data_IF_213090623720
#
_entry.id   IF_213090623720
#
_cell.length_a   1.000
_cell.length_b   1.000
_cell.length_c   1.000
_cell.angle_alpha   90.00
_cell.angle_beta   90.00
_cell.angle_gamma   90.00
#
_symmetry.space_group_name_H-M   'P 1'
#
loop_
_entity.id
_entity.type
_entity.pdbx_description
1 polymer ?
#
# COMPACT_ATOMS: atom_id res chain seq x y z
N UNK A 1 -19.29 -32.19 -15.45
CA UNK A 1 -17.70 -32.04 -15.74
C UNK A 1 -17.07 -31.21 -14.65
N UNK A 2 -16.51 -32.06 -13.21
CA UNK A 2 -15.92 -31.54 -12.31
C UNK A 2 -14.87 -30.45 -12.98
N UNK A 3 -14.85 -28.88 -12.00
CA UNK A 3 -14.28 -28.07 -12.22
C UNK A 3 -13.33 -28.58 -11.29
N UNK A 4 -12.20 -29.17 -11.53
CA UNK A 4 -10.99 -29.33 -11.07
C UNK A 4 -10.36 -27.72 -10.75
N UNK A 5 -11.01 -26.90 -9.88
CA UNK A 5 -10.07 -25.98 -8.90
C UNK A 5 -8.83 -26.78 -8.01
N UNK A 6 -8.02 -26.82 -8.64
CA UNK A 6 -6.93 -27.41 -8.26
C UNK A 6 -6.22 -26.14 -7.25
N UNK A 7 -6.71 -26.17 -5.73
CA UNK A 7 -6.67 -25.84 -4.70
C UNK A 7 -4.97 -25.97 -4.42
N UNK A 8 -4.28 -25.30 -5.17
CA UNK A 8 -2.85 -24.96 -4.51
C UNK A 8 -2.68 -23.95 -3.92
N UNK A 9 -3.11 -23.68 -2.88
CA UNK A 9 -3.13 -23.20 -1.49
C UNK A 9 -1.99 -23.25 -1.15
N UNK A 10 -1.21 -22.81 -1.34
CA UNK A 10 0.27 -22.75 -0.98
C UNK A 10 -0.09 -21.75 0.27
N UNK A 11 0.52 -22.53 1.89
CA UNK A 11 0.24 -21.88 2.97
C UNK A 11 0.72 -20.51 2.88
N UNK A 12 0.03 -19.46 3.15
CA UNK A 12 -0.29 -18.00 2.85
C UNK A 12 1.15 -17.59 4.25
N UNK A 13 2.28 -17.47 4.06
CA UNK A 13 3.38 -16.74 5.07
C UNK A 13 3.93 -15.73 4.71
N UNK A 14 3.52 -14.34 5.60
CA UNK A 14 4.45 -12.83 5.19
C UNK A 14 5.57 -12.99 5.76
N UNK A 15 5.47 -13.79 6.85
CA UNK A 15 7.17 -14.21 7.72
C UNK A 15 8.38 -15.05 6.94
N UNK A 16 7.76 -15.43 6.21
CA UNK A 16 8.65 -16.61 5.31
C UNK A 16 8.76 -15.80 3.82
N UNK A 17 7.90 -14.82 3.56
CA UNK A 17 7.75 -14.23 2.04
C UNK A 17 7.02 -14.77 1.23
N UNK A 18 6.48 -15.93 1.59
CA UNK A 18 5.45 -16.94 0.91
C UNK A 18 3.81 -15.89 0.57
N UNK A 19 4.00 -15.34 -0.45
CA UNK A 19 2.46 -14.38 -1.18
C UNK A 19 1.68 -15.45 -2.28
N UNK A 20 0.73 -15.36 -2.33
CA UNK A 20 -0.59 -15.26 -3.68
C UNK A 20 0.27 -15.16 -5.14
N UNK A 21 0.17 -16.02 -5.95
CA UNK A 21 0.82 -15.56 -7.24
C UNK A 21 0.22 -13.88 -7.84
N UNK A 22 -1.28 -13.79 -7.45
CA UNK A 22 -1.64 -12.38 -7.62
C UNK A 22 -0.59 -10.73 -6.67
N UNK A 23 0.20 -11.73 -5.99
CA UNK A 23 1.03 -10.37 -5.09
C UNK A 23 2.36 -10.56 -6.01
N UNK A 24 3.14 -11.53 -6.62
CA UNK A 24 4.17 -11.59 -6.55
C UNK A 24 4.96 -10.65 -7.97
N UNK A 25 4.02 -10.25 -8.93
CA UNK A 25 5.06 -8.75 -9.18
C UNK A 25 3.76 -7.62 -9.02
N UNK A 26 3.33 -7.47 -7.59
CA UNK A 26 2.72 -6.41 -6.98
C UNK A 26 3.80 -5.50 -6.80
N UNK A 27 3.56 -4.18 -6.61
CA UNK A 27 4.50 -3.15 -6.01
C UNK A 27 3.97 -2.83 -4.67
N UNK A 28 4.46 -2.54 -3.87
CA UNK A 28 4.26 -2.23 -2.61
C UNK A 28 4.25 -0.68 -2.24
N UNK A 29 3.48 0.07 -1.08
CA UNK A 29 3.00 1.37 -0.74
C UNK A 29 3.38 1.67 0.32
N UNK A 30 4.22 2.74 0.45
CA UNK A 30 4.72 3.24 2.37
C UNK A 30 3.03 3.59 2.87
N UNK A 31 3.05 3.44 4.09
CA UNK A 31 1.64 3.98 4.93
C UNK A 31 1.72 6.22 4.41
N UNK A 32 3.11 6.32 4.46
CA UNK A 32 2.94 7.90 3.66
C UNK A 32 2.44 7.96 2.39
N UNK A 33 2.95 6.96 1.76
CA UNK A 33 2.82 7.03 -0.10
C UNK A 33 1.18 7.17 0.06
N UNK A 34 0.50 5.91 0.72
CA UNK A 34 -0.89 6.06 0.94
C UNK A 34 -1.64 7.31 1.06
N UNK A 35 -0.93 7.25 2.06
CA UNK A 35 -1.41 8.96 2.81
C UNK A 35 -1.82 10.21 2.27
N UNK A 36 -0.37 10.38 1.17
CA UNK A 36 -0.60 11.39 -0.16
C UNK A 36 -1.58 10.84 -1.19
N UNK A 37 -1.31 9.94 -1.39
CA UNK A 37 -2.50 9.64 -2.62
C UNK A 37 -4.15 9.76 -2.17
N UNK A 38 -4.32 9.37 -0.67
CA UNK A 38 -5.96 9.05 -0.36
C UNK A 38 -5.98 10.99 -0.34
N UNK A 39 -5.22 11.56 0.22
CA UNK A 39 -5.12 13.19 0.39
C UNK A 39 -5.51 14.10 -0.66
N UNK A 40 -4.48 13.27 -1.70
CA UNK A 40 -4.61 14.42 -3.31
C UNK A 40 -6.31 13.78 -4.21
N UNK A 41 -6.81 12.73 -3.53
CA UNK A 41 -8.20 11.67 -3.91
C UNK A 41 -8.84 12.80 -3.33
N UNK A 42 -9.18 13.08 -1.98
CA UNK A 42 -9.75 13.52 -1.38
C UNK A 42 -10.21 15.07 -1.73
N UNK A 43 -9.02 15.36 -1.70
CA UNK A 43 -8.90 17.23 -2.70
C UNK A 43 -9.52 17.20 -3.96
N UNK A 44 -9.19 16.00 -4.82
CA UNK A 44 -10.23 15.79 -6.32
C UNK A 44 -11.48 15.69 -6.01
N UNK A 45 -12.14 15.47 -4.98
CA UNK A 45 -13.29 15.09 -5.04
C UNK A 45 -14.11 16.18 -4.25
N UNK A 46 -13.12 17.26 -3.69
CA UNK A 46 -14.03 18.31 -2.91
C UNK A 46 -14.07 19.06 -4.05
N UNK A 47 -13.77 19.02 -5.23
CA UNK A 47 -12.90 20.31 -6.54
C UNK A 47 -13.79 19.56 -7.65
N UNK A 48 -14.79 18.57 -7.05
CA UNK A 48 -15.53 18.18 -8.85
C UNK A 48 -16.86 18.78 -8.35
N UNK A 49 -17.42 18.89 -10.02
CA UNK A 49 -18.41 19.62 -10.04
C UNK A 49 -19.82 19.36 -9.38
N UNK A 50 -19.78 17.55 -8.90
CA UNK A 50 -20.38 16.76 -8.41
C UNK A 50 -19.52 16.01 -7.33
N UNK A 51 -19.82 16.85 -6.32
CA UNK A 51 -19.14 15.98 -4.88
C UNK A 51 -19.50 14.82 -4.54
N UNK A 52 -19.12 13.28 -3.98
CA UNK A 52 -19.37 12.04 -4.30
C UNK A 52 -19.00 11.66 -2.46
N UNK A 53 -19.79 11.02 -1.93
CA UNK A 53 -19.51 10.86 -0.28
C UNK A 53 -18.25 9.64 -0.73
N UNK A 54 -16.84 10.40 -0.21
CA UNK A 54 -16.24 9.00 0.24
C UNK A 54 -16.91 7.85 0.96
N UNK A 55 -15.87 6.49 0.52
CA UNK A 55 -17.04 5.43 1.33
C UNK A 55 -16.55 5.46 2.85
N UNK A 56 -16.64 4.79 3.45
CA UNK A 56 -16.43 4.56 5.08
C UNK A 56 -14.57 3.93 5.01
N UNK A 57 -14.45 2.97 4.28
CA UNK A 57 -12.98 2.43 3.87
C UNK A 57 -12.42 3.02 3.42
N UNK A 58 -12.48 4.21 2.84
CA UNK A 58 -11.78 5.87 2.46
C UNK A 58 -11.74 6.09 3.26
N UNK A 59 -12.67 6.48 4.43
CA UNK A 59 -12.18 7.57 5.15
C UNK A 59 -11.45 6.80 7.00
N UNK A 60 -11.50 5.43 6.85
CA UNK A 60 -10.54 4.99 7.92
C UNK A 60 -9.21 4.94 7.68
N UNK A 61 -8.85 4.45 5.94
CA UNK A 61 -7.59 4.59 5.77
C UNK A 61 -7.08 5.75 5.92
N UNK A 62 -7.73 6.76 5.48
CA UNK A 62 -6.96 8.12 5.07
C UNK A 62 -7.22 8.09 6.87
N UNK A 63 -7.56 8.26 7.85
CA UNK A 63 -7.48 8.25 8.70
C UNK A 63 -6.23 7.56 9.51
N UNK A 64 -6.24 6.36 9.66
CA UNK A 64 -4.96 5.38 10.12
C UNK A 64 -3.85 6.27 9.42
N UNK A 65 -3.93 6.51 8.03
CA UNK A 65 -2.31 6.87 7.21
C UNK A 65 -2.29 8.09 7.84
N UNK A 66 -2.99 8.91 7.88
CA UNK A 66 -2.36 10.41 8.91
C UNK A 66 -1.98 9.95 9.97
N UNK A 67 -2.31 9.21 10.88
CA UNK A 67 -1.98 8.60 12.08
C UNK A 67 -0.56 8.01 12.25
N UNK A 68 -0.14 6.97 11.38
CA UNK A 68 0.80 6.38 11.06
C UNK A 68 2.09 6.94 10.35
N UNK A 69 1.54 7.65 9.13
CA UNK A 69 2.55 8.46 8.22
C UNK A 69 3.50 9.05 8.97
N UNK A 70 4.75 8.47 9.00
CA UNK A 70 6.73 8.98 9.31
C UNK A 70 6.86 10.35 8.57
N UNK A 71 6.50 9.95 7.28
CA UNK A 71 6.78 11.08 6.51
C UNK A 71 5.58 11.82 6.17
N UNK A 72 5.88 13.23 5.69
CA UNK A 72 4.92 14.32 5.28
C UNK A 72 5.31 14.81 4.10
N UNK A 73 6.91 14.71 3.80
CA UNK A 73 7.28 15.48 2.57
C UNK A 73 7.64 14.28 1.52
N UNK A 74 6.84 14.38 0.05
CA UNK A 74 7.36 13.75 -0.86
C UNK A 74 8.60 13.31 -1.16
N UNK A 75 9.48 14.95 -0.71
CA UNK A 75 10.94 14.41 -1.26
C UNK A 75 11.33 13.35 -0.39
N UNK A 76 11.06 13.63 0.97
CA UNK A 76 11.06 12.30 2.02
C UNK A 76 11.19 11.17 1.71
N UNK A 77 9.73 11.15 1.72
CA UNK A 77 9.53 9.86 1.00
C UNK A 77 10.14 9.15 -0.15
N UNK A 78 10.29 9.89 -1.09
CA UNK A 78 11.34 9.31 -2.51
C UNK A 78 12.44 8.70 -1.98
N UNK A 79 13.07 9.63 -1.34
CA UNK A 79 14.40 9.20 -0.95
C UNK A 79 14.81 8.32 0.03
N UNK A 80 13.53 8.02 0.85
CA UNK A 80 13.59 6.92 1.89
C UNK A 80 13.24 5.66 0.81
N UNK A 81 12.61 5.59 0.02
CA UNK A 81 12.72 4.44 -1.18
C UNK A 81 13.53 4.20 -2.03
N UNK A 82 14.28 5.53 -2.17
CA UNK A 82 15.20 5.32 -3.02
C UNK A 82 17.03 4.34 -2.18
N UNK A 83 16.65 4.44 -1.22
CA UNK A 83 17.89 4.35 -0.04
C UNK A 83 17.62 2.99 0.39
N UNK A 84 16.35 2.38 -0.02
CA UNK A 84 15.79 0.83 0.57
C UNK A 84 15.37 0.34 -0.58
N UNK A 85 15.59 1.09 -1.88
CA UNK A 85 15.23 0.33 -3.20
C UNK A 85 17.24 -0.31 -3.49
N UNK A 86 18.10 0.41 -3.16
CA UNK A 86 19.36 -0.10 -3.49
C UNK A 86 20.02 -1.06 -2.54
N UNK A 87 18.66 -1.71 -1.35
CA UNK A 87 19.25 -2.87 -0.59
C UNK A 87 18.55 -4.14 -1.53
N UNK A 88 18.71 -5.12 -1.18
CA UNK A 88 18.59 -6.45 -1.68
C UNK A 88 17.63 -6.86 -0.66
N UNK A 89 16.52 -6.31 -0.85
CA UNK A 89 15.19 -6.83 0.02
C UNK A 89 14.17 -6.88 -0.80
N UNK A 90 12.72 -7.63 -0.01
CA UNK A 90 11.94 -8.00 -0.67
C UNK A 90 11.16 -6.86 -1.07
N UNK A 91 10.02 -6.48 -1.83
CA UNK A 91 9.05 -5.30 -1.75
C UNK A 91 8.44 -5.10 -0.58
N UNK A 92 8.02 -6.35 0.11
CA UNK A 92 7.58 -5.84 1.63
C UNK A 92 8.33 -5.98 2.61
N UNK A 93 9.34 -6.42 2.61
CA UNK A 93 10.40 -6.26 3.64
C UNK A 93 11.01 -4.41 3.57
N UNK A 94 11.18 -3.89 2.33
CA UNK A 94 11.28 -2.74 2.04
C UNK A 94 9.87 -1.53 2.90
N UNK A 95 9.10 -2.00 2.59
CA UNK A 95 7.69 -1.23 3.29
C UNK A 95 7.55 -1.60 4.54
N UNK A 96 7.73 -2.56 5.09
CA UNK A 96 7.69 -3.18 6.93
C UNK A 96 8.85 -2.34 7.46
N UNK A 97 9.98 -2.16 6.93
CA UNK A 97 11.02 -1.00 7.40
C UNK A 97 10.57 0.14 7.49
N UNK A 98 9.59 0.88 6.42
CA UNK A 98 9.32 2.19 6.24
C UNK A 98 8.46 2.54 7.18
N UNK A 99 7.83 1.24 7.64
CA UNK A 99 6.75 1.80 8.41
C UNK A 99 6.78 1.55 10.00
N UNK A 100 6.99 0.32 10.12
CA UNK A 100 7.27 -0.05 11.72
C UNK A 100 8.03 0.50 12.34
#
# INVERSE_FOLDING_TARGET
MSLNQTNDQTEEDATELQFPKEFEKAETLLISEVDMLLEHRKAQNESAEEEQELSEVFMKTLSYCQRFSRYKNRETIAAVRSLLTQKKLHKYELSQLANL
#
